data_IF_066875579939
#
_entry.id   IF_066875579939
#
_cell.length_a   1.000
_cell.length_b   1.000
_cell.length_c   1.000
_cell.angle_alpha   90.00
_cell.angle_beta   90.00
_cell.angle_gamma   90.00
#
_symmetry.space_group_name_H-M   'P 1'
#
loop_
_entity.id
_entity.type
_entity.pdbx_description
1 polymer ?
#
# COMPACT_ATOMS: atom_id res chain seq x y z
N UNK A 1 3.78 -13.13 -3.36
CA UNK A 1 2.28 -13.19 -3.31
C UNK A 1 0.94 -12.65 -4.04
N UNK A 2 -0.08 -13.41 -3.83
CA UNK A 2 -0.99 -12.58 -4.62
C UNK A 2 -1.80 -11.70 -3.86
N UNK A 3 -1.55 -10.50 -3.89
CA UNK A 3 -2.45 -9.70 -3.36
C UNK A 3 -3.69 -9.14 -3.79
N UNK A 4 -4.35 -9.76 -4.80
CA UNK A 4 -5.46 -9.57 -5.17
C UNK A 4 -6.71 -10.66 -4.49
N UNK A 5 -5.57 -10.89 -3.99
CA UNK A 5 -6.70 -12.10 -2.97
C UNK A 5 -7.69 -11.15 -1.95
N UNK A 6 -6.70 -9.94 -1.39
CA UNK A 6 -6.76 -9.18 0.22
C UNK A 6 -6.88 -7.93 -0.08
N UNK A 7 -6.85 -7.58 -2.01
CA UNK A 7 -6.91 -5.85 -1.73
C UNK A 7 -7.44 -6.02 -3.23
N UNK A 8 -8.87 -4.76 -2.70
CA UNK A 8 -9.68 -4.56 -3.95
C UNK A 8 -9.69 -2.83 -4.42
N UNK A 9 -10.38 -2.64 -5.23
CA UNK A 9 -10.61 -1.31 -6.06
C UNK A 9 -11.87 -1.75 -6.51
N UNK A 10 -12.92 -0.56 -5.81
CA UNK A 10 -14.38 -0.90 -6.17
C UNK A 10 -14.63 0.88 -6.54
N UNK A 11 -14.89 1.01 -7.60
CA UNK A 11 -15.53 2.57 -8.02
C UNK A 11 -16.15 3.33 -7.11
N UNK A 12 -17.26 2.39 -6.55
CA UNK A 12 -18.27 2.16 -5.93
C UNK A 12 -17.84 2.74 -4.13
N UNK A 13 -16.85 2.51 -3.75
CA UNK A 13 -16.30 2.35 -2.11
C UNK A 13 -14.67 3.11 -2.16
N UNK A 14 -14.87 4.34 -1.26
CA UNK A 14 -13.31 5.38 -1.18
C UNK A 14 -13.72 5.79 -2.26
N UNK A 15 -14.00 6.30 -3.47
CA UNK A 15 -14.02 6.65 -4.78
C UNK A 15 -13.03 6.29 -5.45
N UNK A 16 -12.68 4.53 -5.16
CA UNK A 16 -12.25 3.93 -6.01
C UNK A 16 -10.50 3.73 -5.63
N UNK A 17 -10.27 4.24 -3.81
CA UNK A 17 -8.82 3.96 -3.57
C UNK A 17 -8.93 2.52 -3.17
N UNK A 18 -8.31 1.61 -3.52
CA UNK A 18 -7.42 0.31 -2.95
C UNK A 18 -7.69 0.37 -1.60
N UNK A 19 -8.37 -0.44 -1.43
CA UNK A 19 -8.68 -1.09 0.31
C UNK A 19 -8.61 -2.03 0.31
N UNK A 20 -8.23 -2.65 1.58
CA UNK A 20 -8.04 -4.12 2.09
C UNK A 20 -9.57 -4.89 2.35
N UNK A 21 -9.92 -5.86 1.31
CA UNK A 21 -11.19 -6.69 1.85
C UNK A 21 -11.41 -6.89 3.13
N UNK A 22 -12.64 -6.90 3.09
CA UNK A 22 -13.17 -6.48 4.86
C UNK A 22 -13.24 -6.00 5.16
N UNK A 23 -12.49 -4.65 5.17
CA UNK A 23 -12.15 -3.67 5.85
C UNK A 23 -12.75 -2.16 5.18
N UNK A 24 -12.41 -1.12 6.00
CA UNK A 24 -13.01 0.46 5.23
C UNK A 24 -11.26 0.78 5.10
N UNK A 25 -10.25 0.03 5.48
CA UNK A 25 -8.88 0.70 5.40
C UNK A 25 -8.18 0.68 3.78
N UNK A 26 -7.99 2.12 3.48
CA UNK A 26 -7.28 1.71 2.45
C UNK A 26 -5.70 2.03 2.15
N UNK A 27 -4.97 1.57 1.56
CA UNK A 27 -4.17 1.16 1.74
C UNK A 27 -3.07 2.39 1.67
N UNK A 28 -3.19 3.46 0.94
CA UNK A 28 -2.78 4.63 1.43
C UNK A 28 -2.78 5.01 3.16
N UNK A 29 -3.91 4.73 3.89
CA UNK A 29 -4.09 4.81 5.19
C UNK A 29 -2.73 3.86 5.98
N UNK A 30 -3.15 3.25 5.58
CA UNK A 30 -1.99 1.67 6.20
C UNK A 30 -0.63 2.42 5.96
N UNK A 31 -0.29 2.62 4.73
CA UNK A 31 0.77 2.86 4.87
C UNK A 31 1.21 4.81 5.17
N UNK A 32 0.69 5.87 5.60
CA UNK A 32 0.47 6.64 6.09
C UNK A 32 0.74 6.45 7.66
N UNK A 33 0.10 5.27 8.16
CA UNK A 33 0.41 5.11 10.04
C UNK A 33 2.25 4.28 9.94
N UNK A 34 2.67 3.62 8.89
CA UNK A 34 4.20 3.27 8.80
C UNK A 34 5.25 4.28 8.58
N UNK A 35 4.59 5.23 7.82
CA UNK A 35 5.17 6.50 7.84
C UNK A 35 5.29 7.38 9.06
N UNK A 36 4.27 7.73 9.55
CA UNK A 36 4.62 8.16 10.85
C UNK A 36 5.04 7.06 12.02
N UNK A 37 5.43 5.84 11.47
CA UNK A 37 6.66 5.54 12.48
C UNK A 37 5.88 3.80 13.26
N UNK A 38 4.18 3.82 13.06
CA UNK A 38 3.49 2.64 13.20
C UNK A 38 4.98 0.99 13.21
N UNK A 39 4.49 0.87 13.85
CA UNK A 39 4.73 -1.08 13.92
C UNK A 39 3.66 -1.91 13.31
N UNK A 40 4.33 -3.15 12.88
CA UNK A 40 3.01 -4.01 12.26
C UNK A 40 2.38 -4.25 13.58
N UNK A 41 2.62 -4.81 14.85
CA UNK A 41 2.10 -4.90 16.07
C UNK A 41 1.23 -3.90 16.28
N UNK A 42 1.11 -2.79 16.60
CA UNK A 42 0.44 -1.77 16.58
C UNK A 42 -0.89 -1.55 16.13
N UNK A 43 -0.57 -1.56 14.39
CA UNK A 43 -1.85 -1.69 13.52
C UNK A 43 -2.52 -2.82 13.53
N UNK A 44 -1.85 -4.32 13.61
CA UNK A 44 -2.43 -5.33 14.01
C UNK A 44 -3.61 -4.81 15.48
N UNK A 45 -2.80 -4.31 16.62
CA UNK A 45 -3.60 -4.06 17.78
C UNK A 45 -4.94 -3.46 17.32
N UNK A 46 -4.32 -2.33 16.59
CA UNK A 46 -5.77 -0.99 16.97
C UNK A 46 -6.67 -1.59 15.37
N UNK A 47 -6.41 -2.52 14.79
CA UNK A 47 -7.12 -2.86 13.84
C UNK A 47 -7.26 -4.62 13.67
N UNK A 48 -7.82 -5.08 14.76
CA UNK A 48 -8.06 -6.71 14.82
C UNK A 48 -8.69 -7.18 13.81
N UNK A 49 -9.20 -6.30 12.71
CA UNK A 49 -10.32 -7.14 11.36
C UNK A 49 -9.29 -6.89 10.28
N UNK A 50 -7.56 -6.57 10.66
CA UNK A 50 -6.43 -6.67 9.39
C UNK A 50 -5.83 -7.97 9.89
N UNK A 51 -5.30 -8.83 9.34
CA UNK A 51 -4.75 -9.94 9.66
C UNK A 51 -2.92 -9.52 8.66
N UNK A 52 -2.23 -11.00 9.31
CA UNK A 52 -0.54 -10.36 8.86
C UNK A 52 -0.23 -10.56 7.67
N UNK A 53 -0.96 -11.85 6.62
CA UNK A 53 -1.40 -11.82 5.60
C UNK A 53 -2.08 -10.95 4.50
N UNK A 54 -2.65 -9.76 5.05
CA UNK A 54 -3.40 -9.03 4.20
C UNK A 54 -2.48 -7.54 4.43
N UNK A 55 -2.00 -7.18 5.50
CA UNK A 55 -1.13 -6.37 5.47
C UNK A 55 0.22 -6.39 4.83
N UNK A 56 0.67 -7.81 4.55
CA UNK A 56 1.85 -7.75 3.97
C UNK A 56 1.30 -7.93 2.29
N UNK A 57 -0.24 -8.05 1.84
CA UNK A 57 -0.88 -7.58 0.64
C UNK A 57 -0.76 -6.06 0.30
N UNK A 58 -0.55 -5.34 1.61
CA UNK A 58 -0.68 -4.20 1.09
C UNK A 58 0.85 -3.01 0.59
N UNK A 59 1.91 -4.05 1.22
CA UNK A 59 3.31 -3.52 0.43
C UNK A 59 3.08 -4.06 -0.81
N UNK A 60 2.73 -5.20 -1.00
CA UNK A 60 2.93 -6.09 -2.37
C UNK A 60 2.39 -5.35 -3.21
N UNK A 61 0.76 -4.99 -3.01
CA UNK A 61 0.40 -4.51 -3.87
C UNK A 61 0.93 -3.26 -4.60
N UNK A 62 1.45 -1.93 -3.51
CA UNK A 62 2.56 -1.14 -3.51
C UNK A 62 3.72 -1.50 -4.31
N UNK A 63 4.59 -2.24 -4.21
CA UNK A 63 5.54 -2.88 -4.72
C UNK A 63 5.13 -2.66 -6.06
N UNK A 64 3.95 -3.61 -7.08
CA UNK A 64 3.78 -3.93 -7.97
C UNK A 64 3.20 -2.47 -8.58
N UNK A 65 2.69 -1.58 -8.17
CA UNK A 65 2.42 0.07 -8.37
C UNK A 65 3.55 0.60 -8.86
N UNK A 66 4.91 0.55 -8.16
CA UNK A 66 6.08 1.69 -8.31
C UNK A 66 6.47 0.82 -9.20
N UNK A 67 6.19 -0.93 -9.44
CA UNK A 67 7.18 -1.39 -10.90
C UNK A 67 6.63 -0.51 -11.96
N UNK A 68 5.29 -1.10 -11.94
CA UNK A 68 4.09 -1.05 -13.75
C UNK A 68 4.22 0.95 -13.76
N UNK A 69 4.74 1.51 -12.37
CA UNK A 69 4.76 3.08 -13.00
C UNK A 69 6.11 3.10 -12.64
N UNK A 70 6.91 2.86 -14.35
CA UNK A 70 8.26 3.42 -14.46
C UNK A 70 9.01 4.52 -13.85
N UNK A 71 9.11 5.34 -12.72
CA UNK A 71 9.37 6.12 -12.21
C UNK A 71 11.09 6.27 -12.45
N UNK A 72 11.73 5.46 -13.00
CA UNK A 72 13.22 5.88 -13.12
C UNK A 72 13.43 6.65 -14.57
N UNK A 73 13.31 7.58 -14.21
CA UNK A 73 13.84 8.53 -15.29
C UNK A 73 14.64 10.02 -14.20
N UNK A 74 15.40 9.68 -13.67
CA UNK A 74 16.31 11.11 -12.83
C UNK A 74 17.60 11.17 -14.14
N UNK A 75 16.74 12.26 -15.37
CA UNK A 75 18.44 12.52 -15.64
C UNK A 75 19.24 12.38 -15.16
N UNK A 76 20.38 12.05 -16.28
CA UNK A 76 22.03 12.26 -14.69
C UNK A 76 22.12 13.77 -15.05
N UNK A 77 22.52 14.30 -13.76
CA UNK A 77 22.67 15.41 -13.93
C UNK A 77 24.43 15.50 -14.41
N UNK A 78 24.39 16.09 -15.71
CA UNK A 78 25.67 16.30 -16.07
C UNK A 78 26.42 17.01 -15.67
N UNK A 79 26.94 16.92 -14.68
CA UNK A 79 27.88 18.09 -14.12
C UNK A 79 29.08 18.55 -15.30
N UNK A 80 28.15 19.54 -16.00
CA UNK A 80 29.10 20.16 -16.91
C UNK A 80 30.17 21.21 -16.85
N UNK A 81 31.49 21.22 -17.00
CA UNK A 81 32.21 22.21 -16.97
C UNK A 81 32.20 22.80 -15.56
#
# INVERSE_FOLDING_TARGET
>A
MDWRQYIHSEPKILLGKPTVKGTRLSVEFLLGLFAAGWTEQQVLENYPTLTPEALRAVFAFTAECMREESFYTQPLISEAG
#
